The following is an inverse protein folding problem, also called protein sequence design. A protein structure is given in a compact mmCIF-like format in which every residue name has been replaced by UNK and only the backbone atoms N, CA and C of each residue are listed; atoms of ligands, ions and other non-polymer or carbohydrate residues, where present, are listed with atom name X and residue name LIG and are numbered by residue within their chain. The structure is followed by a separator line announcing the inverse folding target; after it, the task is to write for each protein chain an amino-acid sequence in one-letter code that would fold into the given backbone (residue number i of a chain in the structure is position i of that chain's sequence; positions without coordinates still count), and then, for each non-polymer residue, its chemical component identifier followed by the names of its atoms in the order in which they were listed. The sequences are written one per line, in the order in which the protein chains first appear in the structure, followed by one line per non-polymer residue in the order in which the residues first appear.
data_IF_431301928047
#
_entry.id   IF_431301928047
#
_cell.length_a   1.000
_cell.length_b   1.000
_cell.length_c   1.000
_cell.angle_alpha   90.00
_cell.angle_beta   90.00
_cell.angle_gamma   90.00
#
_symmetry.space_group_name_H-M   'P 1'
#
loop_
_entity.id
_entity.type
_entity.pdbx_description
1 polymer ?
#
# COMPACT_ATOMS: atom_id res chain seq x y z
N UNK A 1 -68.67 60.76 -16.04
CA UNK A 1 -68.87 60.28 -17.12
C UNK A 1 -70.13 61.41 -17.86
N UNK A 2 -69.64 61.23 -19.59
CA UNK A 2 -70.81 61.63 -20.33
C UNK A 2 -72.11 61.01 -20.61
N UNK A 3 -72.77 61.38 -20.15
CA UNK A 3 -74.10 60.23 -20.55
C UNK A 3 -74.88 60.14 -21.96
N UNK A 4 -75.25 59.64 -21.99
CA UNK A 4 -75.68 58.94 -23.67
C UNK A 4 -76.41 60.64 -24.15
N UNK A 5 -77.48 61.30 -23.03
CA UNK A 5 -77.86 62.51 -23.78
C UNK A 5 -76.89 63.51 -24.09
N UNK A 6 -75.61 63.71 -23.46
CA UNK A 6 -74.53 64.46 -23.75
C UNK A 6 -73.69 64.14 -24.43
N UNK A 7 -73.69 62.83 -24.96
CA UNK A 7 -72.83 62.08 -26.64
C UNK A 7 -74.29 62.42 -27.49
N UNK A 8 -75.20 62.45 -27.64
CA UNK A 8 -76.32 63.09 -28.54
C UNK A 8 -76.23 63.86 -28.99
N UNK A 9 -76.23 65.03 -27.49
CA UNK A 9 -76.30 66.30 -27.76
C UNK A 9 -74.94 67.21 -28.57
N UNK A 10 -73.81 66.26 -28.54
CA UNK A 10 -72.33 66.81 -28.95
C UNK A 10 -72.10 66.08 -30.06
N UNK A 11 -73.17 65.46 -30.63
CA UNK A 11 -73.00 64.62 -32.15
C UNK A 11 -73.32 65.65 -32.97
N UNK A 12 -72.72 65.27 -34.22
CA UNK A 12 -73.18 65.88 -35.23
C UNK A 12 -74.02 65.41 -36.40
N UNK A 13 -74.17 64.26 -36.75
CA UNK A 13 -75.36 62.87 -37.01
C UNK A 13 -75.46 61.87 -36.62
N UNK A 14 -76.45 61.24 -36.97
CA UNK A 14 -76.81 59.94 -36.23
C UNK A 14 -75.45 58.86 -36.48
N UNK A 15 -74.25 58.80 -37.42
CA UNK A 15 -73.07 58.27 -37.57
C UNK A 15 -72.31 58.37 -36.41
N UNK A 16 -72.20 59.57 -36.72
CA UNK A 16 -70.86 60.27 -35.61
C UNK A 16 -71.42 59.81 -34.14
N UNK A 17 -72.70 59.82 -33.89
CA UNK A 17 -72.88 59.64 -32.73
C UNK A 17 -72.51 57.43 -32.14
N UNK A 18 -72.85 57.00 -33.58
CA UNK A 18 -72.74 55.46 -33.41
C UNK A 18 -71.24 55.32 -33.51
N UNK A 19 -70.81 56.19 -34.24
CA UNK A 19 -69.03 56.08 -34.14
C UNK A 19 -68.68 56.27 -32.52
N UNK A 20 -69.21 57.40 -32.15
CA UNK A 20 -68.73 57.16 -30.65
C UNK A 20 -69.02 57.05 -29.83
N UNK A 21 -70.27 56.13 -29.90
CA UNK A 21 -70.51 55.16 -28.87
C UNK A 21 -69.84 53.83 -28.82
N UNK A 22 -69.45 53.07 -30.14
CA UNK A 22 -68.71 52.31 -30.51
C UNK A 22 -67.11 52.41 -30.00
N UNK A 23 -67.07 53.41 -30.55
CA UNK A 23 -65.58 53.85 -29.57
C UNK A 23 -65.61 54.16 -27.98
N UNK A 24 -66.63 54.63 -27.42
CA UNK A 24 -66.39 54.30 -26.35
C UNK A 24 -66.97 52.80 -25.76
N UNK A 25 -67.43 51.99 -26.08
CA UNK A 25 -67.70 50.69 -25.98
C UNK A 25 -66.04 50.24 -26.26
N UNK A 26 -65.20 50.31 -27.00
CA UNK A 26 -64.04 49.50 -27.29
C UNK A 26 -63.11 50.01 -26.31
N UNK A 27 -63.23 51.47 -26.06
CA UNK A 27 -62.16 51.41 -24.82
C UNK A 27 -62.79 50.76 -23.64
N UNK A 28 -63.75 51.38 -22.99
CA UNK A 28 -64.15 50.22 -22.11
C UNK A 28 -63.78 48.83 -21.97
N UNK A 29 -64.11 47.81 -23.08
CA UNK A 29 -63.23 46.78 -23.46
C UNK A 29 -62.24 46.76 -23.37
N UNK A 30 -61.46 47.42 -23.78
CA UNK A 30 -59.65 47.67 -23.85
C UNK A 30 -58.99 47.76 -22.22
N UNK A 31 -59.91 49.05 -21.85
CA UNK A 31 -60.01 48.96 -20.26
C UNK A 31 -60.01 47.61 -19.00
N UNK A 32 -61.02 46.88 -19.40
CA UNK A 32 -61.38 45.88 -18.79
C UNK A 32 -60.26 44.59 -19.32
N UNK A 33 -60.21 44.59 -20.49
CA UNK A 33 -58.95 43.48 -20.69
C UNK A 33 -57.79 44.09 -19.93
N UNK A 34 -56.95 45.68 -19.89
CA UNK A 34 -55.60 45.67 -19.24
C UNK A 34 -56.08 45.31 -17.97
N UNK A 35 -57.29 45.65 -17.18
CA UNK A 35 -57.37 45.80 -15.93
C UNK A 35 -57.30 43.87 -15.56
N UNK A 36 -57.89 43.18 -16.07
CA UNK A 36 -57.34 41.78 -16.14
C UNK A 36 -56.67 41.05 -15.89
N UNK A 37 -55.54 41.83 -17.43
CA UNK A 37 -53.83 41.70 -17.44
C UNK A 37 -53.41 41.96 -16.50
N UNK A 38 -53.63 42.77 -15.48
CA UNK A 38 -52.67 44.02 -14.81
C UNK A 38 -53.09 43.00 -13.13
N UNK A 39 -54.04 42.33 -13.07
CA UNK A 39 -54.54 41.24 -12.53
C UNK A 39 -53.67 39.98 -12.23
N UNK A 40 -53.58 39.71 -13.26
CA UNK A 40 -52.97 37.97 -14.03
C UNK A 40 -51.69 38.15 -13.51
N UNK A 41 -50.44 39.58 -13.81
CA UNK A 41 -49.47 39.69 -14.24
C UNK A 41 -49.59 39.74 -12.16
N UNK A 42 -49.96 40.66 -11.65
CA UNK A 42 -50.10 40.86 -10.20
C UNK A 42 -49.76 39.52 -9.74
N UNK A 43 -50.69 38.25 -9.91
CA UNK A 43 -50.38 37.51 -9.46
C UNK A 43 -49.26 36.21 -10.01
N UNK A 44 -49.03 36.70 -10.59
CA UNK A 44 -47.44 36.05 -11.04
C UNK A 44 -46.58 36.42 -10.96
N UNK A 45 -45.97 37.90 -10.71
CA UNK A 45 -45.28 38.82 -9.60
C UNK A 45 -45.38 37.85 -8.17
N UNK A 46 -46.61 37.75 -7.74
CA UNK A 46 -46.46 37.31 -6.24
C UNK A 46 -45.95 35.91 -6.25
N UNK A 47 -46.12 35.49 -7.30
CA UNK A 47 -45.63 34.10 -7.24
C UNK A 47 -44.39 33.79 -7.48
N UNK A 48 -43.91 34.54 -8.36
CA UNK A 48 -42.36 34.66 -9.05
C UNK A 48 -41.14 35.30 -7.49
N UNK A 49 -41.98 36.07 -6.92
CA UNK A 49 -41.89 36.77 -5.65
C UNK A 49 -40.98 35.67 -4.60
N UNK A 50 -42.32 34.40 -4.11
CA UNK A 50 -41.86 33.29 -3.39
C UNK A 50 -41.33 32.42 -3.78
N UNK A 51 -41.18 32.42 -5.26
CA UNK A 51 -40.18 31.02 -5.74
C UNK A 51 -38.56 31.99 -5.75
N UNK A 52 -38.43 32.88 -5.69
CA UNK A 52 -37.12 33.65 -5.78
C UNK A 52 -36.99 33.08 -4.04
N UNK A 53 -38.06 34.00 -3.41
CA UNK A 53 -36.92 33.83 -1.64
C UNK A 53 -37.06 32.26 -1.54
N UNK A 54 -37.97 31.44 -1.69
CA UNK A 54 -37.47 29.96 -1.96
C UNK A 54 -36.07 29.58 -2.24
N UNK A 55 -35.54 30.21 -3.30
CA UNK A 55 -34.67 29.34 -4.10
C UNK A 55 -33.55 30.69 -3.49
N UNK A 56 -33.65 31.70 -2.65
CA UNK A 56 -32.58 32.05 -1.93
C UNK A 56 -32.12 31.51 -0.44
N UNK A 57 -33.65 31.15 -0.08
CA UNK A 57 -33.08 30.08 1.30
C UNK A 57 -32.55 28.64 1.18
N UNK A 58 -32.90 28.05 0.32
CA UNK A 58 -32.26 27.08 -0.60
C UNK A 58 -30.87 27.13 -0.97
N UNK A 59 -30.50 28.24 -1.51
CA UNK A 59 -29.05 28.49 -1.46
C UNK A 59 -28.00 29.12 -0.68
N UNK A 60 -28.79 29.51 0.06
CA UNK A 60 -28.48 29.70 1.91
C UNK A 60 -28.44 28.68 2.35
N UNK A 61 -28.78 27.32 2.28
CA UNK A 61 -28.94 26.20 3.12
C UNK A 61 -27.79 25.25 2.19
N UNK A 62 -27.09 25.10 1.16
CA UNK A 62 -26.86 24.26 0.25
C UNK A 62 -25.27 25.34 0.70
N UNK A 63 -24.95 26.36 1.02
CA UNK A 63 -23.73 27.03 0.64
C UNK A 63 -23.63 26.68 2.50
N UNK A 64 -24.26 26.72 3.96
CA UNK A 64 -23.64 26.24 4.84
C UNK A 64 -23.54 24.57 4.92
N UNK A 65 -23.81 23.50 4.44
CA UNK A 65 -23.96 22.41 4.12
C UNK A 65 -22.42 22.31 3.56
N UNK A 66 -21.85 23.24 2.44
CA UNK A 66 -21.10 22.86 1.67
C UNK A 66 -19.57 23.61 2.20
N UNK A 67 -19.70 24.53 3.13
CA UNK A 67 -18.80 24.76 4.14
C UNK A 67 -18.48 23.94 5.75
N UNK A 68 -19.73 23.18 5.86
CA UNK A 68 -19.16 22.11 6.87
C UNK A 68 -18.77 21.07 6.08
N UNK A 69 -19.12 21.02 4.65
CA UNK A 69 -18.14 19.50 4.32
C UNK A 69 -16.97 19.95 4.02
N UNK A 70 -16.39 21.04 3.50
CA UNK A 70 -15.40 21.73 3.25
C UNK A 70 -14.15 21.47 4.63
N UNK A 71 -14.69 21.72 5.64
CA UNK A 71 -14.34 21.69 6.84
C UNK A 71 -14.27 20.27 7.10
N UNK A 72 -15.03 19.32 7.26
CA UNK A 72 -14.85 18.16 7.30
C UNK A 72 -14.02 17.42 6.20
N UNK A 73 -13.77 17.80 5.10
CA UNK A 73 -12.88 17.42 4.67
C UNK A 73 -11.27 17.65 4.50
N UNK A 74 -11.31 18.87 4.46
CA UNK A 74 -9.84 19.67 5.49
C UNK A 74 -9.37 18.88 6.31
N UNK A 75 -10.43 18.52 7.40
CA UNK A 75 -10.03 18.08 8.79
C UNK A 75 -9.42 16.44 8.11
N UNK A 76 -10.26 15.67 7.50
CA UNK A 76 -9.56 14.51 7.26
C UNK A 76 -8.80 14.70 6.69
N UNK A 77 -8.23 15.37 5.26
CA UNK A 77 -6.90 15.41 4.91
C UNK A 77 -5.71 15.56 5.67
N UNK A 78 -6.16 16.49 6.52
CA UNK A 78 -5.14 16.78 7.66
C UNK A 78 -4.81 15.47 8.45
N UNK A 79 -5.71 14.35 8.63
CA UNK A 79 -5.44 13.70 9.63
C UNK A 79 -4.74 12.31 8.83
N UNK A 80 -4.98 12.30 7.50
CA UNK A 80 -4.37 11.37 6.47
C UNK A 80 -2.82 11.66 6.41
N UNK A 81 -2.41 12.95 6.05
CA UNK A 81 -1.63 13.72 5.95
C UNK A 81 -0.04 13.41 7.07
N UNK A 82 -1.11 13.19 8.27
CA UNK A 82 -0.12 13.60 9.71
C UNK A 82 -0.03 12.10 9.69
N UNK A 83 -0.93 10.32 9.45
CA UNK A 83 -0.83 9.46 9.46
C UNK A 83 -0.03 9.01 8.31
N UNK A 84 0.29 9.75 7.17
CA UNK A 84 1.01 9.79 6.34
C UNK A 84 2.25 9.72 6.90
N UNK A 85 2.61 10.68 7.00
CA UNK A 85 4.41 10.95 7.78
C UNK A 85 4.70 10.38 8.38
N UNK A 86 3.87 9.75 9.86
CA UNK A 86 4.11 8.88 10.83
C UNK A 86 4.32 7.38 9.93
N UNK A 87 3.57 7.13 9.26
CA UNK A 87 4.14 5.78 8.76
C UNK A 87 5.42 5.51 7.97
N UNK A 88 5.71 7.08 7.37
CA UNK A 88 6.78 7.14 6.44
C UNK A 88 8.13 6.92 7.31
N UNK A 89 7.96 8.19 8.80
CA UNK A 89 9.15 7.66 9.53
C UNK A 89 9.15 6.71 10.33
N UNK A 90 8.05 5.82 10.42
CA UNK A 90 8.45 4.29 11.12
C UNK A 90 8.90 3.41 9.71
N UNK A 91 8.52 3.54 8.54
CA UNK A 91 9.33 2.73 7.54
C UNK A 91 10.80 3.15 7.91
N UNK A 92 11.02 4.39 7.26
CA UNK A 92 12.54 4.77 7.39
C UNK A 92 13.34 4.37 9.06
N UNK A 93 12.53 5.03 9.88
CA UNK A 93 13.40 3.97 10.82
C UNK A 93 13.56 2.53 10.97
N UNK A 94 12.58 1.38 10.56
CA UNK A 94 12.67 0.16 10.66
C UNK A 94 13.70 -0.40 9.08
N UNK A 95 13.65 0.65 7.80
CA UNK A 95 14.49 -0.16 7.20
C UNK A 95 15.89 0.59 7.49
N UNK A 96 16.42 1.45 8.45
CA UNK A 96 17.54 1.93 8.94
C UNK A 96 17.91 1.31 9.78
N UNK A 97 17.10 0.92 10.63
CA UNK A 97 17.35 -0.90 12.01
C UNK A 97 17.82 -1.89 10.84
N UNK A 98 17.19 -2.25 9.61
CA UNK A 98 17.08 -3.46 9.24
C UNK A 98 19.00 -3.33 7.82
N UNK A 99 19.13 -2.42 7.82
CA UNK A 99 20.63 -1.93 7.35
C UNK A 99 21.49 -1.69 8.29
N UNK A 100 21.27 -1.77 9.66
CA UNK A 100 22.17 -1.75 10.47
C UNK A 100 22.51 -3.11 10.88
N UNK A 101 21.12 -4.14 11.20
CA UNK A 101 21.49 -5.42 11.27
C UNK A 101 21.77 -6.49 10.37
N UNK A 102 21.78 -6.03 9.20
CA UNK A 102 22.63 -6.49 7.71
C UNK A 102 24.07 -6.24 7.85
N UNK A 103 23.98 -5.14 8.17
CA UNK A 103 25.98 -5.08 8.27
C UNK A 103 26.89 -5.47 9.27
N UNK A 104 25.62 -5.83 10.39
CA UNK A 104 26.23 -6.23 11.72
C UNK A 104 26.72 -8.17 11.64
N UNK A 105 25.14 -8.36 10.63
CA UNK A 105 25.59 -10.01 10.70
C UNK A 105 26.67 -9.93 9.30
N UNK A 106 26.35 -9.17 8.58
CA UNK A 106 28.14 -9.22 7.79
C UNK A 106 29.45 -8.93 7.97
N UNK A 107 29.58 -7.93 9.05
CA UNK A 107 30.83 -7.52 9.75
C UNK A 107 30.65 -9.13 10.61
N UNK A 108 29.94 -9.56 11.10
CA UNK A 108 30.07 -11.18 11.78
C UNK A 108 30.64 -12.37 10.90
N UNK A 109 30.00 -12.53 9.78
CA UNK A 109 30.05 -13.59 8.56
C UNK A 109 31.80 -12.98 8.40
N UNK A 110 32.14 -11.66 8.26
CA UNK A 110 33.46 -11.75 7.67
C UNK A 110 34.38 -12.24 8.98
N UNK A 111 34.27 -12.52 9.96
CA UNK A 111 35.38 -12.84 11.04
C UNK A 111 35.24 -14.63 10.71
N UNK A 112 34.74 -15.27 10.06
CA UNK A 112 35.06 -16.65 10.04
C UNK A 112 36.49 -16.82 9.15
N UNK A 113 36.77 -15.68 8.56
CA UNK A 113 38.13 -15.46 7.46
C UNK A 113 37.97 -16.30 6.47
N UNK A 114 39.05 -16.36 5.55
CA UNK A 114 38.54 -16.72 3.88
C UNK A 114 38.42 -16.06 3.45
N UNK A 115 38.56 -16.22 1.72
CA UNK A 115 38.59 -15.67 0.90
C UNK A 115 37.13 -16.16 0.03
N UNK A 116 36.02 -15.38 0.11
CA UNK A 116 34.81 -15.68 -0.52
C UNK A 116 35.06 -15.71 -2.38
N UNK A 117 35.10 -17.37 -2.35
CA UNK A 117 34.62 -17.24 -4.26
C UNK A 117 33.38 -17.35 -5.06
N UNK A 118 32.96 -16.77 -6.04
CA UNK A 118 31.63 -17.16 -6.29
C UNK A 118 31.77 -18.84 -6.39
N UNK A 119 32.48 -19.80 -6.59
CA UNK A 119 32.57 -21.41 -6.54
C UNK A 119 31.64 -21.69 -7.49
N UNK A 120 31.03 -23.65 -7.43
CA UNK A 120 30.28 -23.64 -8.39
C UNK A 120 28.87 -22.26 -9.34
N UNK A 121 29.38 -22.45 -10.51
CA UNK A 121 28.51 -21.85 -11.62
C UNK A 121 27.21 -22.33 -11.48
N UNK A 122 27.09 -23.22 -11.31
CA UNK A 122 25.54 -24.06 -11.16
C UNK A 122 25.00 -23.94 -9.27
N UNK A 123 25.89 -22.91 -8.52
CA UNK A 123 25.39 -22.71 -7.65
C UNK A 123 25.06 -23.77 -6.52
N UNK A 124 26.43 -24.92 -6.20
CA UNK A 124 26.51 -25.86 -5.93
C UNK A 124 24.94 -26.72 -5.85
N UNK A 125 24.18 -26.79 -7.16
CA UNK A 125 23.14 -26.90 -7.68
C UNK A 125 21.53 -27.05 -6.76
N UNK A 126 21.86 -25.81 -6.39
CA UNK A 126 20.37 -25.62 -5.51
C UNK A 126 19.44 -24.84 -6.19
N UNK A 127 18.26 -25.50 -6.22
CA UNK A 127 17.46 -25.50 -7.00
C UNK A 127 16.60 -24.17 -7.78
N UNK A 128 16.66 -24.01 -9.45
CA UNK A 128 16.82 -22.50 -9.91
C UNK A 128 15.39 -21.59 -9.71
N UNK A 129 14.42 -22.66 -9.17
CA UNK A 129 13.12 -21.99 -8.40
C UNK A 129 13.45 -21.03 -7.39
N UNK A 130 14.36 -21.55 -6.69
CA UNK A 130 15.05 -20.81 -5.32
C UNK A 130 16.17 -19.76 -5.98
N UNK A 131 17.19 -20.59 -6.37
CA UNK A 131 18.34 -19.52 -6.61
C UNK A 131 18.33 -18.63 -7.62
N UNK A 132 17.01 -18.15 -8.30
CA UNK A 132 16.84 -17.29 -9.61
C UNK A 132 15.92 -16.09 -9.35
N UNK A 133 14.71 -16.85 -7.54
CA UNK A 133 13.73 -15.86 -7.53
C UNK A 133 14.49 -15.20 -6.73
N UNK A 134 13.71 -13.51 -6.30
CA UNK A 134 14.17 -12.84 -5.29
C UNK A 134 14.44 -13.40 -3.97
N UNK A 135 15.64 -12.84 -3.04
CA UNK A 135 15.64 -13.21 -1.91
C UNK A 135 14.15 -12.43 -0.61
N UNK A 136 14.20 -13.97 -0.30
CA UNK A 136 13.33 -13.83 0.29
C UNK A 136 11.83 -13.66 0.52
N UNK A 137 11.92 -14.16 -0.97
CA UNK A 137 10.42 -14.36 -1.83
C UNK A 137 9.53 -15.17 -2.15
N UNK A 138 10.19 -16.93 -1.16
CA UNK A 138 9.85 -18.33 -1.81
C UNK A 138 9.54 -18.44 -0.28
N UNK A 139 9.23 -19.22 0.30
CA UNK A 139 9.55 -20.07 0.92
C UNK A 139 9.99 -22.05 0.53
N UNK A 140 10.78 -22.81 0.91
CA UNK A 140 11.52 -23.69 0.28
C UNK A 140 10.29 -25.24 1.33
N UNK A 141 11.39 -26.36 0.98
CA UNK A 141 10.67 -27.13 1.42
C UNK A 141 11.11 -27.70 2.88
N UNK A 142 11.50 -27.56 3.62
CA UNK A 142 12.06 -27.30 4.94
C UNK A 142 11.22 -26.04 5.95
N UNK A 143 10.68 -25.00 4.90
CA UNK A 143 10.18 -23.41 5.45
C UNK A 143 10.97 -22.48 5.70
N UNK A 144 11.84 -22.68 5.04
CA UNK A 144 12.65 -21.51 4.88
C UNK A 144 12.97 -20.77 3.91
N UNK A 145 13.69 -19.06 4.18
CA UNK A 145 13.35 -18.18 3.06
C UNK A 145 14.39 -18.49 1.83
N UNK A 146 13.83 -18.42 0.86
CA UNK A 146 14.45 -18.95 -0.45
C UNK A 146 15.91 -18.13 -0.58
N UNK A 147 17.17 -18.34 -0.54
CA UNK A 147 18.61 -17.75 -1.09
C UNK A 147 19.44 -17.41 0.31
N UNK A 148 18.56 -17.90 1.65
CA UNK A 148 19.53 -18.10 2.63
C UNK A 148 20.37 -18.74 2.99
N UNK A 149 21.05 -18.83 3.92
CA UNK A 149 22.01 -19.89 4.02
C UNK A 149 21.30 -21.13 4.52
N UNK A 150 20.33 -20.78 5.72
CA UNK A 150 19.77 -22.10 6.20
C UNK A 150 18.50 -22.69 5.34
N UNK A 151 18.52 -21.99 3.90
CA UNK A 151 17.59 -22.59 3.08
C UNK A 151 18.66 -23.75 1.93
N UNK A 152 19.74 -23.22 1.81
CA UNK A 152 20.89 -23.77 0.70
C UNK A 152 21.20 -24.88 1.71
N UNK A 153 21.75 -25.02 2.70
CA UNK A 153 22.09 -25.67 3.84
C UNK A 153 21.10 -27.30 3.70
N UNK A 154 19.37 -26.78 4.08
CA UNK A 154 18.68 -27.88 4.07
C UNK A 154 18.78 -28.74 3.00
N UNK A 155 18.80 -27.79 1.92
CA UNK A 155 18.77 -28.59 0.08
C UNK A 155 20.31 -29.44 0.55
N UNK A 156 21.42 -28.97 0.81
CA UNK A 156 22.51 -30.00 0.49
C UNK A 156 22.33 -30.97 1.40
N UNK A 157 22.07 -30.52 2.54
CA UNK A 157 21.71 -32.10 3.59
C UNK A 157 20.54 -32.94 2.77
N UNK A 158 19.35 -32.74 2.33
CA UNK A 158 18.56 -33.47 1.55
C UNK A 158 19.08 -34.11 -0.14
N UNK A 159 19.86 -33.22 -0.79
CA UNK A 159 20.45 -34.12 -1.91
C UNK A 159 21.61 -34.37 -1.77
N UNK A 160 22.49 -34.72 -0.26
CA UNK A 160 23.15 -35.46 -0.10
C UNK A 160 21.97 -36.92 0.31
N UNK A 161 21.06 -37.08 0.17
CA UNK A 161 20.09 -38.19 0.41
C UNK A 161 19.61 -38.45 2.02
N UNK A 162 20.30 -37.46 3.02
CA UNK A 162 20.20 -37.59 4.27
C UNK A 162 18.58 -36.80 4.60
N UNK A 163 18.54 -36.92 5.80
CA UNK A 163 16.70 -36.78 6.54
C UNK A 163 17.14 -35.07 6.81
N UNK A 164 16.56 -33.97 6.32
CA UNK A 164 16.51 -32.87 6.56
C UNK A 164 15.43 -32.99 7.27
N UNK A 165 14.93 -32.40 8.69
CA UNK A 165 14.43 -32.23 9.77
C UNK A 165 13.26 -30.82 8.91
N UNK A 166 12.19 -30.39 9.04
CA UNK A 166 11.56 -29.64 8.99
C UNK A 166 11.54 -28.50 10.13
N UNK A 167 12.34 -27.47 9.91
CA UNK A 167 12.74 -26.48 11.15
C UNK A 167 11.88 -25.21 10.88
N UNK A 168 11.03 -24.81 9.60
CA UNK A 168 10.24 -23.60 9.73
C UNK A 168 9.75 -22.78 10.74
N UNK A 169 10.12 -21.51 10.74
CA UNK A 169 9.85 -20.85 12.00
C UNK A 169 10.36 -21.04 13.19
N UNK A 170 11.37 -21.81 13.34
CA UNK A 170 13.00 -21.83 14.42
C UNK A 170 13.77 -21.95 13.72
N UNK A 171 14.37 -20.86 12.56
CA UNK A 171 15.21 -21.42 11.63
C UNK A 171 16.56 -20.32 11.51
N UNK A 172 16.70 -19.70 12.62
CA UNK A 172 18.46 -18.93 11.86
C UNK A 172 19.04 -19.99 12.65
N UNK A 173 20.36 -19.60 12.01
CA UNK A 173 21.50 -20.73 11.73
C UNK A 173 22.15 -20.82 13.43
N UNK A 174 21.86 -19.89 14.14
CA UNK A 174 22.01 -19.90 15.53
C UNK A 174 21.21 -21.05 16.33
N UNK A 175 20.48 -21.18 16.11
CA UNK A 175 19.40 -22.18 16.49
C UNK A 175 19.29 -23.62 15.90
N UNK A 176 20.41 -23.56 14.91
CA UNK A 176 20.10 -25.11 14.23
C UNK A 176 20.84 -26.26 14.98
N UNK A 177 22.03 -26.06 16.21
CA UNK A 177 22.59 -26.82 16.90
C UNK A 177 21.19 -27.55 17.90
N UNK A 178 21.06 -26.04 18.30
CA UNK A 178 19.73 -27.07 19.57
C UNK A 178 18.77 -27.84 18.63
N UNK A 179 18.06 -27.43 17.47
CA UNK A 179 16.79 -27.64 16.94
C UNK A 179 17.49 -29.80 17.02
N UNK A 180 19.09 -29.55 16.22
CA UNK A 180 19.57 -30.83 15.79
C UNK A 180 19.74 -32.04 16.81
N UNK A 181 19.89 -31.19 18.27
CA UNK A 181 19.76 -32.07 19.77
C UNK A 181 18.40 -32.81 19.95
N UNK A 182 17.67 -31.39 19.41
CA UNK A 182 16.22 -31.98 20.66
C UNK A 182 15.80 -33.45 18.81
N UNK A 183 16.38 -33.38 18.02
CA UNK A 183 15.70 -33.91 17.11
C UNK A 183 16.57 -35.55 17.10
N UNK A 184 17.33 -35.46 18.15
CA UNK A 184 18.37 -37.02 17.72
C UNK A 184 19.92 -36.74 17.15
N UNK A 185 20.13 -35.64 16.22
CA UNK A 185 21.05 -35.54 15.55
C UNK A 185 22.12 -35.12 16.28
N UNK A 186 23.31 -35.67 16.64
CA UNK A 186 24.82 -35.43 16.92
C UNK A 186 25.16 -33.73 16.70
N UNK A 187 25.71 -33.36 17.39
CA UNK A 187 26.46 -31.40 17.23
C UNK A 187 27.58 -31.96 18.18
N UNK A 188 28.89 -31.70 17.45
CA UNK A 188 30.09 -31.73 17.82
C UNK A 188 31.08 -30.56 17.16
N UNK A 189 32.32 -30.37 17.72
CA UNK A 189 33.78 -29.55 16.86
C UNK A 189 34.18 -29.97 16.03
N UNK A 190 34.21 -31.40 15.96
CA UNK A 190 34.69 -32.60 14.98
C UNK A 190 34.34 -32.45 13.40
N UNK A 191 35.02 -31.66 12.33
CA UNK A 191 34.32 -31.61 11.02
C UNK A 191 34.19 -32.72 10.64
N UNK A 192 33.40 -32.77 9.78
CA UNK A 192 33.43 -34.14 8.39
C UNK A 192 32.75 -33.43 7.37
N UNK A 193 32.91 -34.15 5.89
CA UNK A 193 32.81 -33.79 4.91
C UNK A 193 30.83 -34.12 5.00
N UNK A 194 30.29 -33.41 4.60
CA UNK A 194 28.49 -33.40 4.45
C UNK A 194 28.13 -33.10 5.68
N UNK A 195 28.80 -32.36 6.21
CA UNK A 195 28.03 -32.13 7.87
C UNK A 195 27.70 -30.45 7.73
N UNK A 196 26.68 -30.09 8.29
CA UNK A 196 26.33 -28.77 8.37
C UNK A 196 27.54 -27.97 9.49
N UNK A 197 28.12 -26.91 8.96
CA UNK A 197 28.99 -26.01 9.88
C UNK A 197 28.42 -25.17 10.14
N UNK A 198 28.12 -24.60 11.95
CA UNK A 198 27.24 -23.67 12.44
C UNK A 198 27.99 -22.56 12.86
N UNK A 199 27.96 -20.98 12.61
CA UNK A 199 28.79 -20.19 13.23
C UNK A 199 27.34 -19.24 14.14
N UNK A 200 28.36 -19.27 15.56
CA UNK A 200 27.15 -18.55 16.39
C UNK A 200 27.07 -17.30 16.70
N UNK A 201 28.18 -16.76 15.41
CA UNK A 201 28.82 -15.24 15.62
C UNK A 201 27.53 -14.21 14.72
N UNK A 202 27.27 -13.20 15.17
CA UNK A 202 25.74 -12.54 15.02
C UNK A 202 24.50 -12.41 15.31
N UNK A 203 23.58 -11.83 15.00
CA UNK A 203 22.21 -11.87 15.24
C UNK A 203 21.79 -13.30 14.70
N UNK A 204 21.88 -13.63 13.65
CA UNK A 204 21.32 -14.66 12.89
C UNK A 204 22.03 -16.10 13.34
N UNK A 205 23.38 -15.58 13.14
CA UNK A 205 24.41 -16.84 13.13
C UNK A 205 24.59 -17.08 11.61
N UNK A 206 24.93 -18.52 11.06
CA UNK A 206 25.53 -18.51 9.97
C UNK A 206 25.63 -20.21 9.52
N UNK A 207 24.92 -20.86 8.60
CA UNK A 207 25.17 -22.28 8.30
C UNK A 207 25.79 -22.63 7.22
N UNK A 208 26.34 -23.61 7.24
CA UNK A 208 27.62 -23.71 5.91
C UNK A 208 27.32 -25.48 5.30
N UNK A 209 27.52 -25.60 4.46
CA UNK A 209 27.78 -26.80 3.90
C UNK A 209 29.30 -26.94 3.90
N UNK A 210 29.76 -28.53 4.12
CA UNK A 210 31.12 -28.83 4.69
C UNK A 210 30.80 -29.53 3.41
N UNK A 211 31.85 -29.32 2.20
CA UNK A 211 32.40 -30.01 0.81
C UNK A 211 33.51 -30.35 0.75
N UNK A 212 35.01 -30.09 2.10
CA UNK A 212 35.80 -30.72 2.08
C UNK A 212 36.11 -30.57 3.74
N UNK A 213 37.19 -31.65 4.59
CA UNK A 213 37.99 -31.34 5.42
C UNK A 213 39.37 -31.57 5.07
N UNK A 214 39.93 -30.50 5.55
CA UNK A 214 41.51 -30.30 5.45
C UNK A 214 42.70 -30.24 6.86
N UNK A 215 42.99 -30.85 7.09
CA UNK A 215 43.57 -30.34 9.24
C UNK A 215 42.41 -29.59 9.91
N UNK A 216 42.98 -28.58 10.38
CA UNK A 216 41.94 -27.21 11.10
C UNK A 216 41.02 -26.47 10.38
N UNK A 217 41.03 -27.00 8.49
CA UNK A 217 40.54 -26.00 7.88
C UNK A 217 38.91 -26.67 7.01
N UNK A 218 38.14 -26.01 6.69
CA UNK A 218 36.70 -26.99 6.09
C UNK A 218 36.68 -25.85 4.77
N UNK A 219 36.77 -26.93 3.40
CA UNK A 219 35.86 -25.95 2.70
C UNK A 219 34.58 -26.36 2.70
N UNK A 220 33.77 -25.19 2.45
CA UNK A 220 32.41 -24.81 2.42
C UNK A 220 31.68 -24.58 0.97
N UNK A 221 30.43 -24.35 1.02
CA UNK A 221 29.73 -24.18 -0.04
C UNK A 221 28.68 -23.47 0.65
N UNK A 222 28.08 -22.28 0.35
CA UNK A 222 26.77 -21.90 1.14
C UNK A 222 26.18 -20.22 0.52
N UNK A 223 25.20 -19.74 0.83
CA UNK A 223 24.37 -19.09 0.28
C UNK A 223 24.18 -17.67 1.60
N UNK A 224 24.59 -16.06 1.24
CA UNK A 224 23.96 -15.36 1.87
C UNK A 224 25.15 -14.75 2.62
N UNK A 225 26.06 -15.72 2.84
CA UNK A 225 27.49 -14.57 3.47
C UNK A 225 27.67 -13.12 3.79
N UNK A 226 27.41 -12.63 2.27
CA UNK A 226 27.47 -11.56 2.44
C UNK A 226 26.17 -10.02 2.67
N UNK A 227 24.93 -11.33 3.07
CA UNK A 227 23.56 -10.47 3.36
C UNK A 227 23.21 -9.60 2.18
N UNK A 228 23.11 -10.54 0.36
CA UNK A 228 23.04 -10.55 -0.69
C UNK A 228 22.22 -11.31 -1.29
N UNK A 229 22.34 -12.40 -0.60
CA UNK A 229 21.06 -13.47 -1.37
C UNK A 229 22.50 -14.69 -2.26
N UNK A 230 23.41 -14.15 -2.60
CA UNK A 230 24.40 -14.84 -3.46
C UNK A 230 25.07 -16.34 -2.79
N UNK A 231 25.26 -17.29 -3.65
CA UNK A 231 26.44 -18.17 -3.33
C UNK A 231 27.81 -17.84 -3.34
N UNK A 232 28.61 -18.66 -2.56
CA UNK A 232 29.73 -18.43 -2.24
C UNK A 232 30.18 -19.91 -1.89
N UNK A 233 31.96 -19.97 -1.93
CA UNK A 233 32.17 -20.97 -1.63
C UNK A 233 33.77 -20.34 -0.97
N UNK A 234 34.15 -21.11 0.25
CA UNK A 234 35.63 -21.04 0.63
C UNK A 234 36.03 -21.77 1.65
N UNK A 235 37.71 -21.58 1.68
CA UNK A 235 38.47 -22.33 3.23
C UNK A 235 38.15 -21.87 3.89
N UNK A 236 38.10 -21.95 5.24
CA UNK A 236 37.55 -21.02 6.61
C UNK A 236 38.13 -21.98 7.96
N UNK A 237 38.49 -21.86 9.08
CA UNK A 237 39.26 -21.97 9.82
C UNK A 237 37.90 -22.98 10.80
N UNK A 238 37.85 -24.43 10.79
CA UNK A 238 36.91 -24.61 11.73
C UNK A 238 36.90 -24.42 13.62
N UNK A 239 37.61 -23.71 13.69
CA UNK A 239 38.04 -23.16 15.02
C UNK A 239 36.41 -21.99 15.80
N UNK A 240 35.94 -22.87 16.54
CA UNK A 240 34.52 -21.90 17.07
C UNK A 240 33.39 -22.31 16.44
N UNK A 241 33.50 -23.41 15.42
CA UNK A 241 32.34 -23.38 14.98
C UNK A 241 31.54 -24.79 15.18
N UNK A 242 30.51 -25.25 15.18
CA UNK A 242 29.63 -26.15 15.68
C UNK A 242 29.50 -26.88 14.51
N UNK A 243 29.50 -28.37 14.19
CA UNK A 243 28.86 -29.30 13.32
C UNK A 243 27.82 -29.95 13.77
N UNK A 244 26.58 -29.98 12.58
CA UNK A 244 25.61 -30.82 12.74
C UNK A 244 25.77 -31.83 11.82
N UNK A 245 26.09 -33.30 12.24
CA UNK A 245 26.20 -34.67 11.63
C UNK A 245 24.92 -35.43 11.01
N UNK A 246 23.89 -34.78 10.02
CA UNK A 246 22.99 -35.41 9.29
C UNK A 246 23.12 -36.86 9.03
#
# INVERSE_FOLDING_TARGET
DISPLEMIASSKNLGDFVDKQEYRDRIKENISSTMDEIERLKKQLDEQRREVTKILDDQKTLRGTLDQKNTEASAKLAGVNQDKAAFDAQVKEQSSQIAVLRAQQRAANAKLGGSAVAGDPAKGGYPAKWANAPQDSLVDSWGMYNRECVSYTAWKVYQSGRHMPYWGGRGNANQWPANARAAGIPVDGAPRVGDVAVSMAGYYGHVMYVEAVSGSSVYVSQYNYAVNGEYSEMWISSAGLEFIHF
#
